data_IF_792234424471
#
_entry.id   IF_792234424471
#
_cell.length_a   1.000
_cell.length_b   1.000
_cell.length_c   1.000
_cell.angle_alpha   90.00
_cell.angle_beta   90.00
_cell.angle_gamma   90.00
#
_symmetry.space_group_name_H-M   'P 1'
#
loop_
_entity.id
_entity.type
_entity.pdbx_description
1 polymer ?
#
# COMPACT_ATOMS: atom_id res chain seq x y z
N UNK A 1 39.80 -12.14 12.41
CA UNK A 1 39.10 -13.17 11.83
C UNK A 1 37.53 -12.37 11.17
N UNK A 2 38.01 -12.61 9.80
CA UNK A 2 36.80 -12.18 8.92
C UNK A 2 35.24 -13.53 9.64
N UNK A 3 34.73 -13.34 9.86
CA UNK A 3 33.95 -14.86 9.39
C UNK A 3 33.59 -15.25 8.57
N UNK A 4 33.65 -16.51 8.30
CA UNK A 4 33.38 -17.37 7.14
C UNK A 4 31.94 -17.15 6.85
N UNK A 5 31.17 -16.91 5.76
CA UNK A 5 30.01 -16.54 5.47
C UNK A 5 29.54 -17.75 5.12
N UNK A 6 28.50 -18.56 6.02
CA UNK A 6 27.81 -19.47 5.60
C UNK A 6 27.32 -19.26 4.23
N UNK A 7 28.04 -20.15 2.76
CA UNK A 7 27.49 -20.26 1.30
C UNK A 7 26.46 -20.66 1.58
N UNK A 8 25.86 -21.41 2.26
CA UNK A 8 24.74 -23.01 2.31
C UNK A 8 23.57 -22.12 1.86
N UNK A 9 23.02 -20.80 1.94
CA UNK A 9 22.25 -20.18 1.61
C UNK A 9 21.65 -20.15 0.27
N UNK A 10 22.56 -20.55 -1.09
CA UNK A 10 22.33 -20.47 -2.48
C UNK A 10 21.29 -20.62 -3.21
N UNK A 11 20.80 -21.49 -2.55
CA UNK A 11 19.74 -22.47 -2.94
C UNK A 11 18.21 -21.67 -2.65
N UNK A 12 17.29 -20.63 -2.22
CA UNK A 12 16.56 -20.31 -1.74
C UNK A 12 15.64 -19.80 -2.95
N UNK A 13 14.74 -20.60 -3.22
CA UNK A 13 13.84 -20.80 -4.61
C UNK A 13 12.85 -19.66 -3.62
N UNK A 14 12.81 -18.11 -4.48
CA UNK A 14 11.68 -17.50 -3.79
C UNK A 14 10.12 -17.60 -4.70
N UNK A 15 9.62 -17.78 -3.74
CA UNK A 15 8.15 -18.00 -4.50
C UNK A 15 7.05 -17.30 -3.84
N UNK A 16 6.29 -16.99 -4.56
CA UNK A 16 5.41 -16.16 -4.43
C UNK A 16 4.63 -17.06 -3.22
N UNK A 17 3.92 -16.16 -2.29
CA UNK A 17 2.97 -16.84 -1.32
C UNK A 17 1.18 -16.41 -1.79
N UNK A 18 1.01 -17.61 -1.38
CA UNK A 18 -0.21 -17.48 -1.97
C UNK A 18 -1.37 -16.51 -1.39
N UNK A 19 -2.51 -15.73 -2.28
CA UNK A 19 -2.83 -14.83 -1.97
C UNK A 19 -4.03 -14.75 -0.77
N UNK A 20 -4.59 -16.09 -0.93
CA UNK A 20 -5.37 -15.98 0.41
C UNK A 20 -5.75 -16.20 1.70
N UNK A 21 -6.51 -14.97 2.11
CA UNK A 21 -6.39 -14.19 3.45
C UNK A 21 -7.85 -14.21 3.86
N UNK A 22 -7.57 -14.15 5.26
CA UNK A 22 -8.94 -13.48 6.14
C UNK A 22 -9.84 -12.34 5.45
N UNK A 23 -11.09 -12.54 5.21
CA UNK A 23 -12.01 -11.35 4.87
C UNK A 23 -12.25 -10.54 5.95
N UNK A 24 -12.07 -9.12 6.05
CA UNK A 24 -11.81 -7.97 7.32
C UNK A 24 -13.14 -8.01 6.60
N UNK A 25 -14.47 -7.35 7.55
CA UNK A 25 -15.59 -6.38 7.34
C UNK A 25 -15.44 -5.82 8.73
N UNK A 26 -15.29 -4.68 8.66
CA UNK A 26 -15.16 -3.47 9.95
C UNK A 26 -14.00 -4.31 10.33
N UNK A 27 -14.61 -4.77 11.67
CA UNK A 27 -13.90 -4.90 13.12
C UNK A 27 -14.03 -6.18 13.15
N UNK A 28 -14.55 -7.27 11.87
CA UNK A 28 -14.66 -8.37 12.62
C UNK A 28 -13.97 -9.43 10.84
N UNK A 29 -13.73 -10.67 11.45
CA UNK A 29 -13.15 -11.75 10.19
C UNK A 29 -14.43 -12.30 10.03
N UNK A 30 -14.98 -12.55 8.32
CA UNK A 30 -16.08 -13.24 8.35
C UNK A 30 -16.03 -14.08 7.45
N UNK A 31 -14.55 -14.56 6.87
CA UNK A 31 -14.20 -15.85 6.26
C UNK A 31 -12.94 -15.85 5.54
N UNK A 32 -12.40 -16.10 4.48
CA UNK A 32 -11.28 -16.10 3.78
C UNK A 32 -12.09 -15.22 2.51
N UNK A 33 -11.12 -14.62 1.77
CA UNK A 33 -10.79 -13.89 0.49
C UNK A 33 -9.74 -14.23 -0.58
N UNK A 34 -9.53 -14.18 -1.44
CA UNK A 34 -8.35 -14.46 -2.77
C UNK A 34 -8.39 -13.73 -3.36
N UNK A 35 -7.12 -13.86 -4.49
CA UNK A 35 -6.86 -12.76 -5.60
C UNK A 35 -7.17 -11.73 -5.57
N UNK A 36 -7.85 -10.97 -6.38
CA UNK A 36 -8.77 -9.50 -6.75
C UNK A 36 -8.98 -9.04 -5.13
N UNK A 37 -9.79 -9.53 -4.83
CA UNK A 37 -10.44 -9.11 -2.98
C UNK A 37 -9.38 -8.91 -2.37
N UNK A 38 -8.37 -10.26 -2.09
CA UNK A 38 -6.81 -10.36 -0.92
C UNK A 38 -6.38 -8.77 -1.40
N UNK A 39 -6.43 -8.70 -2.54
CA UNK A 39 -4.97 -7.21 -3.30
C UNK A 39 -5.85 -6.01 -2.48
N UNK A 40 -7.27 -5.69 -3.01
CA UNK A 40 -7.98 -5.10 -2.90
C UNK A 40 -7.78 -4.53 -1.22
N UNK A 41 -8.27 -5.90 -0.42
CA UNK A 41 -7.71 -5.44 1.29
C UNK A 41 -6.69 -5.18 1.35
N UNK A 42 -5.58 -5.30 0.67
CA UNK A 42 -4.05 -5.14 1.38
C UNK A 42 -3.46 -3.88 0.39
N UNK A 43 -4.25 -3.33 -0.10
CA UNK A 43 -4.42 -1.97 -0.83
C UNK A 43 -5.18 -1.03 0.58
N UNK A 44 -6.42 -1.26 0.83
CA UNK A 44 -6.57 -0.51 2.08
C UNK A 44 -6.18 -0.60 3.55
N UNK A 45 -5.76 -1.45 3.38
CA UNK A 45 -4.78 -1.80 4.65
C UNK A 45 -3.07 -1.00 5.17
N UNK A 46 -2.32 -1.32 4.14
CA UNK A 46 -1.49 -0.03 3.75
C UNK A 46 -1.82 1.21 3.43
N UNK A 47 -2.86 1.35 2.88
CA UNK A 47 -2.74 2.78 2.99
C UNK A 47 -3.48 3.56 4.31
N UNK A 48 -4.30 2.68 5.12
CA UNK A 48 -4.93 2.56 6.30
C UNK A 48 -3.74 3.14 7.62
N UNK A 49 -2.45 2.62 7.40
CA UNK A 49 -1.28 2.44 8.33
C UNK A 49 -0.04 3.88 7.76
N UNK A 50 -0.06 4.52 9.05
CA UNK A 50 1.13 5.97 8.83
C UNK A 50 2.32 4.78 9.07
N UNK A 51 2.93 4.98 8.40
CA UNK A 51 4.48 4.60 8.04
C UNK A 51 5.32 5.00 9.47
N UNK A 52 6.09 4.08 9.88
CA UNK A 52 6.86 4.20 11.39
C UNK A 52 6.18 4.13 12.66
N UNK A 53 4.77 4.12 12.39
CA UNK A 53 3.84 4.51 14.13
C UNK A 53 3.52 3.12 14.72
N UNK A 54 3.80 2.18 13.88
CA UNK A 54 3.95 0.99 14.72
C UNK A 54 4.81 0.06 14.93
N UNK A 55 5.51 -0.41 15.94
CA UNK A 55 6.87 -1.20 15.56
C UNK A 55 6.28 -2.95 15.20
N UNK A 56 5.09 -3.58 15.14
CA UNK A 56 4.35 -4.65 14.60
C UNK A 56 4.81 -4.67 13.16
N UNK A 57 5.06 -3.13 12.42
CA UNK A 57 5.13 -3.42 10.35
C UNK A 57 6.69 -3.15 10.46
N UNK A 58 7.14 -3.87 9.14
CA UNK A 58 8.26 -3.23 8.64
C UNK A 58 8.66 -1.91 8.11
N UNK A 59 9.53 -1.49 8.36
CA UNK A 59 9.81 0.11 7.43
C UNK A 59 9.09 0.16 6.57
N UNK A 60 8.96 -0.59 5.29
CA UNK A 60 8.63 -0.40 4.14
C UNK A 60 6.96 -0.59 4.05
N UNK A 61 6.60 -1.28 5.28
CA UNK A 61 5.15 -1.20 5.39
C UNK A 61 4.17 0.38 5.96
N UNK A 62 3.11 0.84 5.04
CA UNK A 62 2.46 2.01 5.77
C UNK A 62 2.64 3.28 4.25
N UNK A 63 1.97 3.94 4.66
CA UNK A 63 1.76 5.40 3.87
C UNK A 63 2.63 6.70 4.94
N UNK A 64 3.05 7.42 4.41
CA UNK A 64 3.59 8.80 5.16
C UNK A 64 2.26 9.59 4.89
N UNK A 65 1.72 10.15 5.23
CA UNK A 65 0.17 10.91 5.16
C UNK A 65 0.25 12.39 5.86
N UNK A 66 1.02 12.25 7.29
CA UNK A 66 0.63 12.76 8.20
C UNK A 66 1.01 14.43 7.76
N UNK A 67 2.29 14.32 7.83
CA UNK A 67 3.33 15.38 7.28
C UNK A 67 2.64 16.11 6.25
N UNK A 68 1.55 15.88 5.44
CA UNK A 68 0.76 16.45 3.92
C UNK A 68 -0.41 17.37 5.07
N UNK A 69 -0.65 17.17 6.30
CA UNK A 69 -1.54 17.86 7.04
C UNK A 69 -1.38 19.27 7.50
N UNK A 70 -2.13 20.63 6.99
CA UNK A 70 -1.71 21.94 6.47
C UNK A 70 -0.91 22.67 5.50
N UNK A 71 -0.37 21.37 4.63
CA UNK A 71 0.27 21.85 3.74
C UNK A 71 -0.80 22.23 2.21
N UNK A 72 -0.05 23.16 1.43
CA UNK A 72 -0.66 23.46 0.14
C UNK A 72 -1.05 22.80 -0.85
N UNK A 73 -2.25 22.77 -1.70
CA UNK A 73 -1.87 21.24 -2.73
C UNK A 73 -1.24 21.31 -3.65
N UNK A 74 -0.72 22.23 -3.73
CA UNK A 74 0.57 22.40 -4.85
C UNK A 74 1.45 21.32 -4.47
N UNK A 75 2.09 21.66 -3.08
CA UNK A 75 2.48 20.22 -2.24
C UNK A 75 2.25 18.80 -1.95
N UNK A 76 0.63 19.45 -1.75
CA UNK A 76 -0.02 18.69 -1.49
C UNK A 76 -0.01 16.64 -2.34
N UNK A 77 -0.47 17.38 -3.56
CA UNK A 77 -0.77 16.77 -4.86
C UNK A 77 -0.06 15.10 -4.91
N UNK A 78 1.81 16.02 -5.17
CA UNK A 78 2.70 15.50 -6.15
C UNK A 78 2.93 14.24 -4.83
N UNK A 79 3.08 15.15 -3.76
CA UNK A 79 3.73 14.06 -2.14
C UNK A 79 2.83 13.10 -2.36
N UNK A 80 1.63 13.34 -2.44
CA UNK A 80 0.26 12.28 -2.27
C UNK A 80 0.52 11.43 -2.85
N UNK A 81 0.72 11.39 -4.63
CA UNK A 81 1.00 10.46 -5.94
C UNK A 81 2.19 9.58 -5.54
N UNK A 82 3.28 10.29 -4.97
CA UNK A 82 4.76 9.48 -4.71
C UNK A 82 4.30 8.55 -3.67
N UNK A 83 3.80 9.29 -2.30
CA UNK A 83 3.75 8.40 -1.32
C UNK A 83 2.73 7.21 -1.24
N UNK A 84 1.63 7.36 -1.95
CA UNK A 84 0.76 6.24 -2.48
C UNK A 84 1.11 5.44 -3.19
N UNK A 85 1.93 5.52 -4.44
CA UNK A 85 3.12 4.62 -5.49
C UNK A 85 3.96 4.29 -4.43
N UNK A 86 4.73 4.48 -3.50
CA UNK A 86 6.07 4.08 -2.79
C UNK A 86 5.62 3.06 -2.38
N UNK A 87 4.49 3.23 -1.67
CA UNK A 87 3.71 2.05 -0.23
C UNK A 87 3.26 1.30 -1.15
N UNK A 88 2.46 1.25 -2.05
CA UNK A 88 1.84 0.28 -2.65
C UNK A 88 2.63 -1.12 -3.89
N UNK A 89 3.53 -0.46 -4.43
CA UNK A 89 4.73 -0.67 -5.01
C UNK A 89 5.90 -2.30 -4.06
N UNK A 90 5.01 -2.16 -2.83
CA UNK A 90 5.79 -2.79 -1.59
C UNK A 90 5.37 -4.10 -1.62
N UNK A 91 4.40 -4.36 -2.28
CA UNK A 91 3.42 -5.46 -2.73
C UNK A 91 3.90 -5.97 -4.12
N UNK A 92 4.41 -7.45 -4.30
CA UNK A 92 4.71 -8.24 -5.40
C UNK A 92 3.82 -7.98 -6.81
N UNK A 93 2.55 -8.16 -6.19
CA UNK A 93 1.14 -8.40 -6.98
C UNK A 93 1.21 -7.48 -7.65
N UNK A 94 1.42 -5.80 -6.76
CA UNK A 94 1.25 -4.53 -7.78
C UNK A 94 2.14 -4.26 -8.63
N UNK A 95 2.13 -4.06 -9.68
CA UNK A 95 3.12 -3.94 -10.70
C UNK A 95 3.20 -2.53 -10.87
N UNK A 96 1.98 -1.47 -11.13
CA UNK A 96 2.24 -0.14 -11.17
C UNK A 96 0.87 0.48 -10.33
N UNK A 97 0.92 2.13 -10.08
CA UNK A 97 -0.08 2.68 -9.78
C UNK A 97 0.13 4.41 -10.39
N UNK A 98 -1.34 4.50 -11.55
CA UNK A 98 -1.00 5.83 -12.24
C UNK A 98 -2.42 6.43 -12.23
N UNK A 99 -3.00 7.43 -13.50
CA UNK A 99 -4.13 7.68 -13.63
C UNK A 99 -4.58 8.37 -12.29
N UNK A 100 -3.75 8.92 -11.46
CA UNK A 100 -4.33 9.93 -10.18
C UNK A 100 -5.04 11.32 -10.42
N UNK A 101 -6.05 11.16 -10.18
CA UNK A 101 -7.04 12.30 -10.22
C UNK A 101 -7.30 12.73 -8.62
N UNK A 102 -7.00 14.42 -8.56
CA UNK A 102 -7.34 14.63 -7.00
C UNK A 102 -8.75 16.05 -7.34
N UNK A 103 -9.32 15.35 -5.56
CA UNK A 103 -10.77 16.03 -6.02
C UNK A 103 -10.70 16.90 -4.86
N UNK A 104 -10.77 18.10 -4.55
CA UNK A 104 -10.52 18.78 -3.19
C UNK A 104 -12.32 19.42 -2.45
N UNK A 105 -12.15 18.60 -1.12
CA UNK A 105 -13.35 18.54 -0.60
C UNK A 105 -13.04 19.87 0.98
N UNK A 106 -13.69 19.88 1.60
CA UNK A 106 -13.88 20.89 2.34
C UNK A 106 -12.57 20.37 3.78
N UNK A 107 -12.58 19.36 3.77
CA UNK A 107 -11.62 18.80 5.08
C UNK A 107 -10.52 17.72 4.35
N UNK A 108 -10.51 18.01 3.25
CA UNK A 108 -9.30 17.32 2.33
C UNK A 108 -9.18 16.89 1.06
N UNK A 109 -8.75 15.74 0.29
CA UNK A 109 -8.93 15.65 -0.76
C UNK A 109 -9.55 13.97 -1.46
N UNK A 110 -10.41 14.15 -2.20
CA UNK A 110 -10.26 12.77 -2.56
C UNK A 110 -9.39 12.25 -3.56
N UNK A 111 -8.76 11.28 -3.47
CA UNK A 111 -8.12 10.65 -4.59
C UNK A 111 -8.32 9.84 -5.02
N UNK A 112 -8.61 9.36 -6.73
CA UNK A 112 -8.84 8.21 -7.21
C UNK A 112 -7.60 7.92 -8.53
N UNK A 113 -7.36 6.43 -7.95
CA UNK A 113 -6.12 6.35 -8.90
C UNK A 113 -6.24 4.97 -10.14
N UNK A 114 -5.97 4.60 -10.59
CA UNK A 114 -5.92 2.77 -11.11
C UNK A 114 -4.16 2.64 -10.29
N UNK A 115 -4.58 1.01 -10.17
CA UNK A 115 -3.70 -0.01 -9.60
C UNK A 115 -3.73 -0.67 -10.71
N UNK A 116 -2.72 -1.24 -11.15
CA UNK A 116 -1.82 -1.94 -12.22
C UNK A 116 -1.72 -3.32 -11.28
N UNK A 117 -2.37 -4.89 -11.27
CA UNK A 117 -1.90 -5.56 -10.40
C UNK A 117 -1.82 -6.67 -11.55
N UNK A 118 -0.96 -8.10 -11.06
CA UNK A 118 -1.12 -9.16 -11.63
C UNK A 118 -2.32 -9.88 -12.28
N UNK A 119 -3.41 -9.29 -11.49
CA UNK A 119 -5.06 -10.18 -12.26
C UNK A 119 -5.68 -8.95 -12.74
N UNK A 120 -5.16 -7.79 -13.17
CA UNK A 120 -5.59 -6.80 -13.69
C UNK A 120 -5.75 -5.67 -12.98
N UNK A 121 -6.59 -4.63 -13.68
CA UNK A 121 -7.02 -3.19 -13.08
C UNK A 121 -7.79 -2.80 -12.14
N UNK A 122 -7.51 -2.13 -11.32
CA UNK A 122 -8.20 -1.85 -10.26
C UNK A 122 -8.50 -0.25 -9.68
N UNK A 123 -9.39 0.17 -9.86
CA UNK A 123 -9.95 1.57 -9.80
C UNK A 123 -10.25 1.75 -8.22
N UNK A 124 -8.93 2.30 -7.14
CA UNK A 124 -9.23 2.36 -5.80
C UNK A 124 -9.34 4.54 -5.98
N UNK A 125 -9.73 4.17 -4.34
CA UNK A 125 -9.98 5.35 -3.73
C UNK A 125 -9.83 5.70 -2.37
N UNK A 126 -9.33 7.52 -1.99
CA UNK A 126 -8.86 7.22 -0.60
C UNK A 126 -9.21 8.82 -0.41
N UNK A 127 -9.71 9.09 1.00
CA UNK A 127 -9.06 10.26 1.33
C UNK A 127 -8.13 11.06 2.23
N UNK A 128 -7.27 11.92 1.88
CA UNK A 128 -6.24 12.35 2.41
C UNK A 128 -6.82 13.68 2.81
N UNK A 129 -6.17 13.80 4.39
CA UNK A 129 -6.33 15.50 5.14
C UNK A 129 -5.21 16.03 4.59
N UNK A 130 -5.31 17.36 4.55
CA UNK A 130 -4.21 18.38 3.88
C UNK A 130 -4.84 19.38 4.36
#
# INVERSE_FOLDING_TARGET
MIPEIDMSIQNVKLTNQPTKTYALVGDKIVGMIDDVEAIRQAIYLTLSVERYEYLIYSWSYGVELKELIGKDVAFAYPEIKRRVVEALIQDDRILDVDNFTFQKEKEGVLVVFTVHTIYGDLLEEMGVMI
#
